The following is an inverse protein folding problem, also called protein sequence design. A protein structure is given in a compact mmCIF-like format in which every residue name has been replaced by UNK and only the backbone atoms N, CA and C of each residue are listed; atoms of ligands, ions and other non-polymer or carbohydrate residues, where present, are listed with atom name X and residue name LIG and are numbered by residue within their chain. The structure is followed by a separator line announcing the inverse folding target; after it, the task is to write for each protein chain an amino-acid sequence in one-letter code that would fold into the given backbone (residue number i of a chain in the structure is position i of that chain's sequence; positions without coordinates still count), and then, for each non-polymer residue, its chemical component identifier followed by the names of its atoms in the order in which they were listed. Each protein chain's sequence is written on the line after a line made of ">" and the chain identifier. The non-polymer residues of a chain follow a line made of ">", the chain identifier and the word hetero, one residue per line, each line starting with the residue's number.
data_IF_261700046274
#
_entry.id   IF_261700046274
#
_cell.length_a   1.000
_cell.length_b   1.000
_cell.length_c   1.000
_cell.angle_alpha   90.00
_cell.angle_beta   90.00
_cell.angle_gamma   90.00
#
_symmetry.space_group_name_H-M   'P 1'
#
loop_
_entity.id
_entity.type
_entity.pdbx_description
1 polymer ?
#
# COMPACT_ATOMS: atom_id res chain seq x y z
N UNK A 1 -12.51 8.34 -13.97
CA UNK A 1 -12.07 8.42 -15.42
C UNK A 1 -10.55 7.78 -15.86
N UNK A 2 -10.74 7.38 -17.01
CA UNK A 2 -9.45 6.07 -17.08
C UNK A 2 -7.93 6.76 -17.11
N UNK A 3 -7.49 8.05 -16.59
CA UNK A 3 -6.65 8.24 -16.53
C UNK A 3 -6.27 9.43 -15.06
N UNK A 4 -7.10 8.88 -13.98
CA UNK A 4 -7.45 9.71 -13.01
C UNK A 4 -6.32 8.41 -11.61
N UNK A 5 -5.02 8.43 -11.63
CA UNK A 5 -4.35 7.05 -10.83
C UNK A 5 -4.66 7.87 -9.58
N UNK A 6 -4.44 9.18 -9.24
CA UNK A 6 -5.09 10.18 -8.22
C UNK A 6 -6.25 9.95 -7.33
N UNK A 7 -7.91 9.43 -8.07
CA UNK A 7 -8.71 8.71 -7.85
C UNK A 7 -9.38 7.21 -7.70
N UNK A 8 -8.00 6.48 -7.57
CA UNK A 8 -8.04 5.22 -7.23
C UNK A 8 -7.68 4.78 -6.51
N UNK A 9 -8.25 4.40 -5.03
CA UNK A 9 -7.51 4.30 -3.42
C UNK A 9 -7.12 3.47 -3.38
N UNK A 10 -6.68 1.96 -4.64
CA UNK A 10 -5.81 1.28 -4.73
C UNK A 10 -4.38 1.92 -4.94
N UNK A 11 -4.28 3.42 -5.54
CA UNK A 11 -3.12 3.85 -5.98
C UNK A 11 -2.70 4.26 -4.86
N UNK A 12 -3.29 5.34 -3.87
CA UNK A 12 -3.13 5.38 -2.13
C UNK A 12 -2.62 4.43 -1.29
N UNK A 13 -3.22 3.13 -1.57
CA UNK A 13 -2.80 2.01 -0.59
C UNK A 13 -1.24 1.47 -1.14
N UNK A 14 -0.88 1.28 -2.59
CA UNK A 14 0.08 1.13 -3.18
C UNK A 14 1.04 1.92 -2.92
N UNK A 15 0.71 3.04 -2.54
CA UNK A 15 2.06 4.23 -2.34
C UNK A 15 2.63 4.24 -0.93
N UNK A 16 1.16 3.86 0.10
CA UNK A 16 1.33 4.13 1.32
C UNK A 16 2.40 2.42 1.85
N UNK A 17 2.14 1.21 0.93
CA UNK A 17 2.84 0.19 1.13
C UNK A 17 4.29 0.62 0.61
N UNK A 18 4.56 1.18 -0.54
CA UNK A 18 5.53 1.06 -1.04
C UNK A 18 6.47 1.94 -0.40
N UNK A 19 6.07 2.74 0.94
CA UNK A 19 6.43 3.54 1.61
C UNK A 19 6.78 3.16 2.61
N UNK A 20 6.08 2.32 3.05
CA UNK A 20 6.27 1.12 4.30
C UNK A 20 7.49 0.36 4.06
N UNK A 21 7.67 -0.91 2.89
CA UNK A 21 8.78 -1.18 2.45
C UNK A 21 9.68 -0.49 1.93
N UNK A 22 9.44 0.88 1.81
CA UNK A 22 11.05 1.77 1.29
C UNK A 22 11.58 1.50 2.27
N UNK A 23 13.45 1.57 1.58
CA UNK A 23 14.68 1.45 2.88
C UNK A 23 14.82 0.03 3.40
N UNK A 24 13.50 -0.86 3.48
CA UNK A 24 14.07 -2.31 4.02
C UNK A 24 14.69 -3.29 3.14
N UNK A 25 15.39 -4.09 3.49
CA UNK A 25 15.98 -4.75 2.68
C UNK A 25 15.44 -6.13 3.13
N UNK A 26 15.06 -7.25 2.61
CA UNK A 26 14.35 -8.50 2.47
C UNK A 26 15.46 -9.41 2.05
N UNK A 27 15.42 -10.41 3.50
CA UNK A 27 16.49 -11.23 2.88
C UNK A 27 16.33 -12.46 2.39
N UNK A 28 14.58 -12.90 2.52
CA UNK A 28 13.84 -13.81 2.28
C UNK A 28 12.34 -13.20 1.72
N UNK A 29 11.69 -14.31 0.96
CA UNK A 29 10.44 -14.13 0.68
C UNK A 29 9.53 -14.37 1.85
N UNK A 30 9.58 -15.03 2.96
CA UNK A 30 8.86 -15.15 4.05
C UNK A 30 8.78 -13.49 4.43
N UNK A 31 10.16 -13.05 4.73
CA UNK A 31 10.55 -11.85 5.21
C UNK A 31 10.01 -11.09 4.84
N UNK A 32 9.88 -10.96 3.32
CA UNK A 32 9.28 -9.79 2.38
C UNK A 32 7.36 -10.25 2.45
N UNK A 33 6.81 -11.02 2.57
CA UNK A 33 5.74 -11.69 2.86
C UNK A 33 5.04 -11.18 4.24
N UNK A 34 5.69 -11.47 5.36
CA UNK A 34 5.76 -11.24 6.89
C UNK A 34 5.65 -9.58 6.86
N UNK A 35 6.46 -8.65 5.73
CA UNK A 35 6.55 -7.13 5.98
C UNK A 35 4.86 -6.77 5.26
N UNK A 36 5.07 -7.33 3.89
CA UNK A 36 3.92 -6.73 3.23
C UNK A 36 2.78 -7.33 4.14
N UNK A 37 2.55 -8.04 4.79
CA UNK A 37 1.22 -8.60 5.91
C UNK A 37 1.13 -7.12 6.86
N UNK A 38 1.97 -7.14 7.67
CA UNK A 38 2.34 -6.40 8.61
C UNK A 38 2.00 -4.29 7.94
N UNK A 39 2.10 -4.47 7.03
CA UNK A 39 2.55 -2.92 6.63
C UNK A 39 1.48 -3.20 6.25
N UNK A 40 0.28 -3.65 5.57
CA UNK A 40 -1.11 -4.17 5.37
C UNK A 40 -2.23 -3.69 6.05
N UNK A 41 -1.63 -4.27 7.39
CA UNK A 41 -2.47 -4.14 8.80
C UNK A 41 -2.36 -3.02 9.54
N UNK A 42 -1.32 -2.09 9.08
CA UNK A 42 -1.15 -0.46 9.52
C UNK A 42 -1.30 -0.21 8.17
N UNK A 43 -2.12 -0.22 7.20
CA UNK A 43 -2.18 0.73 6.16
C UNK A 43 -3.83 0.81 6.81
N UNK A 44 -3.80 2.29 6.73
CA UNK A 44 -5.37 2.79 7.11
C UNK A 44 -6.45 3.00 5.73
N UNK A 45 -7.45 2.00 5.81
CA UNK A 45 -8.30 2.03 4.74
C UNK A 45 -8.45 3.39 4.31
N UNK A 46 -8.06 3.89 2.86
CA UNK A 46 -8.95 5.05 2.65
C UNK A 46 -10.22 4.89 2.61
N UNK A 47 -10.81 5.87 3.18
CA UNK A 47 -12.60 5.79 3.27
C UNK A 47 -12.86 6.11 1.68
N UNK A 48 -13.43 5.32 1.09
CA UNK A 48 -14.11 4.90 -0.06
C UNK A 48 -14.97 6.33 -0.58
N UNK A 49 -15.47 6.78 0.48
CA UNK A 49 -15.89 8.32 0.66
C UNK A 49 -15.69 9.59 0.36
N UNK A 50 -14.41 9.32 0.11
CA UNK A 50 -13.01 10.10 -0.15
C UNK A 50 -13.00 10.20 -1.89
N UNK A 51 -13.57 9.40 -2.36
CA UNK A 51 -13.69 9.16 -4.12
C UNK A 51 -14.49 8.94 -4.93
N UNK A 52 -15.76 9.42 -4.05
CA UNK A 52 -17.11 9.23 -4.41
C UNK A 52 -17.85 11.00 -5.29
#
# INVERSE_FOLDING_TARGET
>A
PSYSPELNPVEECWRQLQAALSNRFFDSLDELTTAIDTALEQLSVPKVSNYF
#
